data_IF_858812547578
#
_entry.id   IF_858812547578
#
_cell.length_a   1.000
_cell.length_b   1.000
_cell.length_c   1.000
_cell.angle_alpha   90.00
_cell.angle_beta   90.00
_cell.angle_gamma   90.00
#
_symmetry.space_group_name_H-M   'P 1'
#
loop_
_entity.id
_entity.type
_entity.pdbx_description
1 polymer ?
#
# COMPACT_ATOMS: atom_id res chain seq x y z
N UNK A 1 16.25 -8.04 1.47
CA UNK A 1 14.52 -7.67 2.15
C UNK A 1 13.62 -8.10 0.55
N UNK A 2 12.49 -8.68 0.91
CA UNK A 2 11.43 -9.40 -0.04
C UNK A 2 10.89 -8.17 -0.92
N UNK A 3 11.03 -7.53 -1.66
CA UNK A 3 10.20 -6.18 -2.15
C UNK A 3 8.85 -6.30 -3.04
N UNK A 4 8.19 -6.31 -3.25
CA UNK A 4 6.96 -6.18 -4.07
C UNK A 4 6.08 -4.58 -4.52
N UNK A 5 5.88 -4.53 -5.61
CA UNK A 5 4.86 -3.43 -5.81
C UNK A 5 3.50 -3.60 -5.39
N UNK A 6 2.76 -2.08 -5.07
CA UNK A 6 1.44 -2.16 -4.13
C UNK A 6 0.40 -2.98 -5.71
N UNK A 7 0.46 -2.46 -6.78
CA UNK A 7 0.12 -2.74 -7.96
C UNK A 7 0.20 -4.20 -8.21
N UNK A 8 1.30 -5.25 -8.01
CA UNK A 8 1.35 -6.50 -7.90
C UNK A 8 0.70 -7.28 -6.62
N UNK A 9 0.78 -6.69 -5.58
CA UNK A 9 0.27 -7.40 -4.84
C UNK A 9 -1.86 -7.16 -4.43
N UNK A 10 -2.12 -6.33 -4.83
CA UNK A 10 -3.35 -6.52 -5.22
C UNK A 10 -3.80 -7.46 -6.38
N UNK A 11 -3.02 -7.94 -6.96
CA UNK A 11 -3.16 -8.65 -8.25
C UNK A 11 -3.75 -9.94 -7.73
N UNK A 12 -3.07 -10.16 -6.29
CA UNK A 12 -2.84 -11.48 -5.41
C UNK A 12 -3.82 -12.32 -5.59
N UNK A 13 -3.91 -13.84 -5.67
CA UNK A 13 -4.75 -14.55 -5.53
C UNK A 13 -4.72 -14.93 -3.20
N UNK A 14 -5.91 -15.25 -2.65
CA UNK A 14 -5.63 -15.13 -1.71
C UNK A 14 -6.09 -16.38 -1.15
N UNK A 15 -5.80 -17.33 -1.09
CA UNK A 15 -5.98 -19.10 -0.32
C UNK A 15 -6.24 -18.47 1.21
N UNK A 16 -7.77 -18.62 1.45
CA UNK A 16 -7.98 -19.04 2.72
C UNK A 16 -8.45 -20.86 2.86
N UNK A 17 -7.60 -21.18 3.66
CA UNK A 17 -7.94 -22.83 4.11
C UNK A 17 -9.17 -22.80 4.73
N UNK A 18 -10.03 -22.01 5.16
CA UNK A 18 -11.64 -22.59 5.71
C UNK A 18 -12.07 -21.92 4.21
N UNK A 19 -12.17 -21.72 3.07
CA UNK A 19 -12.82 -21.36 2.50
C UNK A 19 -12.45 -22.43 1.03
N UNK A 20 -13.29 -23.08 0.24
CA UNK A 20 -13.28 -23.96 -1.02
C UNK A 20 -12.68 -22.20 -2.45
N UNK A 21 -13.09 -21.08 -1.95
CA UNK A 21 -13.31 -20.08 -2.90
C UNK A 21 -12.47 -19.79 -2.69
N UNK A 22 -11.18 -18.65 -4.38
CA UNK A 22 -10.41 -18.38 -4.21
C UNK A 22 -11.00 -16.93 -4.04
N UNK A 23 -10.16 -15.97 -3.23
CA UNK A 23 -10.62 -14.38 -2.76
C UNK A 23 -9.14 -13.96 -3.83
N UNK A 24 -9.51 -12.16 -3.82
CA UNK A 24 -8.06 -11.41 -4.55
C UNK A 24 -7.81 -10.35 -3.35
N UNK A 25 -6.85 -9.81 -2.93
CA UNK A 25 -6.64 -8.71 -2.14
C UNK A 25 -6.97 -7.22 -3.03
N UNK A 26 -7.75 -6.53 -2.58
CA UNK A 26 -7.60 -5.34 -3.32
C UNK A 26 -7.63 -4.07 -2.89
N UNK A 27 -7.13 -3.99 -1.41
CA UNK A 27 -6.60 -2.63 -0.69
C UNK A 27 -5.64 -3.02 0.75
N UNK A 28 -5.05 -2.22 0.75
CA UNK A 28 -3.84 -2.66 2.30
C UNK A 28 -4.20 -1.03 2.69
N UNK A 29 -4.51 -1.22 4.56
CA UNK A 29 -4.51 -0.16 5.07
C UNK A 29 -3.26 -0.31 5.78
N UNK A 30 -2.60 1.05 5.67
CA UNK A 30 -1.43 1.34 6.55
C UNK A 30 -1.90 2.29 7.72
N UNK A 31 -0.65 2.25 8.31
CA UNK A 31 -0.29 3.41 9.41
C UNK A 31 0.44 4.58 9.70
N UNK A 32 1.05 5.53 9.73
CA UNK A 32 2.03 5.91 9.45
C UNK A 32 3.25 5.84 10.98
N UNK A 33 4.15 5.55 10.84
CA UNK A 33 4.98 5.33 11.67
C UNK A 33 6.56 6.18 11.51
N UNK A 34 7.38 6.81 11.88
CA UNK A 34 8.67 7.55 11.59
C UNK A 34 9.65 7.17 10.49
N UNK A 35 9.70 5.70 9.97
CA UNK A 35 10.37 5.81 8.99
C UNK A 35 9.83 4.68 7.90
N UNK A 36 8.63 4.18 8.38
CA UNK A 36 8.12 3.45 7.05
C UNK A 36 6.23 3.64 7.19
N UNK A 37 5.76 3.24 6.70
CA UNK A 37 4.26 3.11 7.00
C UNK A 37 4.05 1.56 7.26
N UNK A 38 3.17 1.04 8.04
CA UNK A 38 2.96 -0.16 8.93
C UNK A 38 1.46 -0.79 8.21
N UNK A 39 2.24 -1.36 7.29
CA UNK A 39 0.77 -2.56 7.29
C UNK A 39 -0.38 -2.85 7.63
N UNK A 40 -1.44 -2.35 8.29
CA UNK A 40 -2.19 -2.74 9.27
C UNK A 40 -3.04 -4.35 8.79
N UNK A 41 -3.27 -3.87 7.84
CA UNK A 41 -4.99 -4.98 7.40
C UNK A 41 -5.02 -4.71 5.26
N UNK A 42 -5.52 -6.07 5.43
CA UNK A 42 -5.05 -6.16 3.85
C UNK A 42 -6.82 -6.38 3.53
N UNK A 43 -7.84 -5.83 2.82
CA UNK A 43 -9.14 -6.41 2.25
C UNK A 43 -8.98 -7.23 1.44
N UNK A 44 -9.78 -8.13 1.60
CA UNK A 44 -10.17 -8.99 0.89
C UNK A 44 -10.82 -9.74 0.22
N UNK A 45 -11.16 -9.73 -1.23
CA UNK A 45 -12.94 -9.91 -1.77
C UNK A 45 -13.38 -11.64 -1.92
N UNK A 46 -14.21 -12.24 -1.65
CA UNK A 46 -14.03 -13.57 -2.05
C UNK A 46 -15.45 -13.67 -3.67
N UNK A 47 -14.87 -14.25 -4.56
CA UNK A 47 -15.94 -14.19 -5.31
C UNK A 47 -16.31 -13.44 -6.83
N UNK A 48 -17.03 -13.42 -7.47
CA UNK A 48 -17.54 -12.68 -8.36
C UNK A 48 -18.96 -11.43 -7.81
N UNK A 49 -19.70 -11.67 -7.47
CA UNK A 49 -20.67 -11.27 -6.58
C UNK A 49 -20.89 -10.52 -5.24
N UNK A 50 -20.23 -11.00 -4.64
CA UNK A 50 -20.33 -10.25 -3.12
C UNK A 50 -19.06 -9.24 -2.80
N UNK A 51 -19.21 -8.02 -3.00
CA UNK A 51 -18.67 -7.37 -2.59
C UNK A 51 -18.03 -6.97 -1.32
N UNK A 52 -18.48 -7.67 -0.69
CA UNK A 52 -18.38 -7.59 1.03
C UNK A 52 -16.64 -8.16 1.21
N UNK A 53 -15.63 -6.80 1.31
CA UNK A 53 -14.82 -7.70 1.75
C UNK A 53 -14.23 -7.47 3.08
N UNK A 54 -13.45 -8.22 3.53
CA UNK A 54 -13.02 -8.60 4.71
C UNK A 54 -11.54 -8.20 4.84
N UNK A 55 -11.55 -7.42 6.56
CA UNK A 55 -9.72 -6.61 6.47
C UNK A 55 -9.01 -7.84 7.48
N UNK A 56 -8.03 -8.05 7.12
CA UNK A 56 -7.28 -9.34 7.87
C UNK A 56 -5.81 -8.70 8.03
N UNK A 57 -5.83 -8.62 9.40
CA UNK A 57 -4.23 -8.43 9.29
C UNK A 57 -2.90 -9.39 8.64
N UNK A 58 -2.29 -8.53 8.10
CA UNK A 58 -0.63 -9.13 7.88
C UNK A 58 -0.18 -10.02 8.19
N UNK A 59 -0.63 -10.26 10.21
CA UNK A 59 0.21 -11.49 11.49
C UNK A 59 -1.03 -12.67 10.54
N UNK A 60 -2.08 -12.47 10.27
CA UNK A 60 -2.94 -13.45 9.73
C UNK A 60 -2.31 -14.20 8.69
N UNK A 61 -0.86 -13.79 7.18
CA UNK A 61 -0.65 -14.69 6.85
C UNK A 61 0.56 -15.75 6.81
N UNK A 62 0.35 -16.68 6.50
CA UNK A 62 1.30 -17.78 6.74
C UNK A 62 2.28 -17.64 5.85
N UNK A 63 2.32 -17.38 4.44
CA UNK A 63 3.15 -17.13 3.97
C UNK A 63 3.20 -15.92 2.52
N UNK A 64 4.08 -15.70 2.21
CA UNK A 64 4.33 -14.84 0.90
C UNK A 64 5.19 -14.87 -0.12
N UNK A 65 4.36 -16.47 -0.97
CA UNK A 65 5.54 -16.22 -2.32
C UNK A 65 5.42 -15.15 -3.05
N UNK A 66 6.71 -14.85 -3.19
CA UNK A 66 7.60 -13.89 -4.30
C UNK A 66 6.42 -14.68 -5.35
N UNK A 67 5.44 -13.96 -6.22
CA UNK A 67 4.67 -14.15 -7.43
C UNK A 67 3.23 -14.59 -7.39
N UNK A 68 2.15 -13.80 -6.51
CA UNK A 68 1.01 -13.50 -6.03
C UNK A 68 -0.01 -14.47 -6.12
N UNK A 69 0.42 -15.56 -4.94
CA UNK A 69 -0.54 -15.92 -3.93
C UNK A 69 -0.23 -15.52 -2.25
N UNK A 70 -1.27 -15.42 -1.83
CA UNK A 70 -1.04 -15.18 -0.67
C UNK A 70 -1.75 -16.20 0.11
N UNK A 71 -1.37 -16.87 1.32
CA UNK A 71 -1.73 -17.77 2.46
C UNK A 71 -2.25 -17.06 3.56
N UNK A 72 -3.80 -17.56 3.93
CA UNK A 72 -4.39 -16.85 5.00
C UNK A 72 -4.22 -17.77 6.17
N UNK A 73 -3.73 -17.75 7.24
CA UNK A 73 -3.46 -18.94 8.26
C UNK A 73 -4.77 -19.83 8.91
N UNK A 74 -4.57 -20.43 9.31
CA UNK A 74 -6.12 -22.03 9.56
C UNK A 74 -6.93 -21.41 10.46
N UNK A 75 -8.11 -21.21 10.06
CA UNK A 75 -9.41 -20.92 10.86
C UNK A 75 -10.10 -19.49 10.99
N UNK A 76 -9.81 -18.60 9.46
CA UNK A 76 -9.68 -17.15 9.56
C UNK A 76 -11.28 -17.47 8.70
N UNK A 77 -12.32 -17.28 9.22
CA UNK A 77 -13.18 -17.35 8.45
C UNK A 77 -14.05 -15.95 8.40
N UNK A 78 -14.02 -14.96 9.30
CA UNK A 78 -14.65 -13.68 9.42
C UNK A 78 -13.44 -12.23 9.13
N UNK A 79 -13.32 -11.55 8.91
CA UNK A 79 -12.81 -10.54 8.82
C UNK A 79 -13.14 -9.52 9.89
N UNK A 80 -11.90 -8.33 10.41
CA UNK A 80 -11.65 -7.63 11.41
C UNK A 80 -13.17 -6.80 10.66
N UNK A 81 -13.25 -5.50 11.96
CA UNK A 81 -13.93 -4.90 11.61
C UNK A 81 -13.51 -3.53 10.41
N UNK A 82 -13.96 -2.93 9.72
CA UNK A 82 -13.48 -1.82 8.77
C UNK A 82 -12.68 -1.01 9.85
N UNK A 83 -11.56 -1.03 9.42
CA UNK A 83 -10.52 0.62 9.79
C UNK A 83 -11.37 1.73 9.77
N UNK A 84 -11.25 2.01 10.73
CA UNK A 84 -11.63 3.82 10.81
C UNK A 84 -10.92 4.87 9.89
N UNK A 85 -11.26 5.54 8.99
CA UNK A 85 -10.94 6.24 7.72
C UNK A 85 -10.01 7.63 8.55
N UNK A 86 -10.12 8.00 9.64
CA UNK A 86 -9.67 8.99 10.23
C UNK A 86 -7.88 9.15 10.35
N UNK A 87 -7.65 7.50 10.86
CA UNK A 87 -6.87 7.21 11.42
C UNK A 87 -5.23 6.55 10.45
N UNK A 88 -6.06 5.77 9.37
CA UNK A 88 -5.49 5.20 8.26
C UNK A 88 -4.97 5.75 7.20
N UNK A 89 -4.35 5.15 6.54
CA UNK A 89 -3.75 4.98 5.06
C UNK A 89 -4.31 4.01 4.02
N UNK A 90 -5.55 4.20 3.56
CA UNK A 90 -5.83 3.71 2.56
C UNK A 90 -4.62 3.66 1.03
N UNK A 91 -4.27 2.87 1.05
CA UNK A 91 -2.76 2.70 -0.28
C UNK A 91 -3.36 3.42 -1.55
N UNK A 92 -4.87 2.24 -2.07
CA UNK A 92 -5.50 3.16 -3.06
C UNK A 92 -5.85 4.42 -3.11
N UNK A 93 -6.28 5.38 -2.40
CA UNK A 93 -6.49 6.65 -1.84
C UNK A 93 -5.55 7.57 -2.53
N UNK A 94 -4.18 6.64 -2.12
CA UNK A 94 -2.88 7.99 -2.18
C UNK A 94 -2.37 7.47 -4.03
N UNK A 95 -2.90 6.87 -4.30
CA UNK A 95 -2.47 6.52 -5.91
C UNK A 95 -3.19 7.71 -6.79
N UNK A 96 -2.04 8.16 -7.64
CA UNK A 96 -2.46 9.12 -8.43
C UNK A 96 -2.54 10.39 -7.94
N UNK A 97 -2.13 10.56 -6.50
CA UNK A 97 -2.21 11.76 -5.42
C UNK A 97 -0.55 12.85 -6.08
N UNK A 98 -0.68 13.90 -5.89
CA UNK A 98 0.03 14.77 -5.48
C UNK A 98 0.97 14.41 -4.84
N UNK A 99 2.67 15.47 -5.59
CA UNK A 99 3.75 15.24 -4.52
C UNK A 99 4.18 16.81 -4.33
N UNK A 100 4.12 17.25 -3.52
CA UNK A 100 4.46 18.85 -3.26
C UNK A 100 5.54 19.01 -2.50
N UNK A 101 6.32 20.13 -2.48
CA UNK A 101 7.15 20.72 -1.71
C UNK A 101 6.44 21.22 -1.26
N UNK A 102 7.54 21.92 0.32
CA UNK A 102 7.19 22.70 1.42
C UNK A 102 5.94 23.97 0.52
N UNK A 103 6.76 24.40 -0.32
CA UNK A 103 6.18 25.33 -1.00
C UNK A 103 4.94 25.55 -2.18
N UNK A 104 4.55 24.21 -1.74
CA UNK A 104 3.07 23.50 -2.84
C UNK A 104 4.02 23.37 -4.13
N UNK A 105 5.06 22.79 -4.49
CA UNK A 105 5.73 23.11 -5.88
C UNK A 105 5.17 21.75 -6.14
N UNK A 106 4.43 21.34 -6.90
CA UNK A 106 4.26 19.68 -7.86
C UNK A 106 5.41 18.93 -8.39
N UNK A 107 5.93 17.94 -7.65
CA UNK A 107 7.20 17.11 -8.38
C UNK A 107 6.69 15.87 -9.36
N UNK A 108 5.28 15.67 -8.66
CA UNK A 108 5.18 14.44 -9.64
C UNK A 108 3.52 13.80 -8.79
N UNK A 109 3.26 13.11 -9.32
CA UNK A 109 2.48 11.99 -8.96
C UNK A 109 2.87 10.60 -8.35
N UNK A 110 1.99 9.94 -7.50
CA UNK A 110 2.43 8.48 -7.08
C UNK A 110 1.42 7.79 -7.72
N UNK A 111 2.12 6.65 -8.51
CA UNK A 111 2.11 5.81 -9.41
C UNK A 111 2.22 4.56 -8.96
N UNK A 112 2.63 4.31 -7.34
CA UNK A 112 2.63 3.22 -6.77
C UNK A 112 3.94 2.43 -5.86
N UNK A 113 3.71 1.65 -5.05
CA UNK A 113 4.00 1.59 -3.60
C UNK A 113 5.15 0.56 -3.89
N UNK A 114 5.85 1.02 -2.98
CA UNK A 114 7.21 -0.16 -2.92
C UNK A 114 6.62 -0.39 -1.18
N UNK A 115 6.55 -2.03 -1.08
CA UNK A 115 6.00 -2.62 -0.03
C UNK A 115 7.58 -3.66 0.35
N UNK A 116 7.56 -3.88 1.12
CA UNK A 116 8.74 -4.85 2.06
C UNK A 116 7.69 -5.73 2.51
N UNK A 117 7.78 -7.00 2.23
CA UNK A 117 6.74 -8.21 2.24
C UNK A 117 7.37 -9.37 3.13
N UNK A 118 9.03 -9.20 3.75
CA UNK A 118 9.60 -10.13 4.17
C UNK A 118 9.28 -10.49 5.85
N UNK A 119 8.80 -9.53 6.12
CA UNK A 119 8.42 -8.93 8.00
C UNK A 119 6.82 -9.00 7.55
N UNK A 120 6.87 -9.03 9.30
CA UNK A 120 4.78 -9.11 9.34
C UNK A 120 5.42 -7.94 10.64
N UNK A 121 4.55 -6.68 11.22
CA UNK A 121 3.99 -6.71 9.69
C UNK A 121 4.87 -5.84 8.49
N UNK A 122 4.01 -6.07 7.49
CA UNK A 122 4.34 -5.45 6.06
C UNK A 122 4.55 -4.02 5.99
N UNK A 123 5.97 -2.97 5.29
CA UNK A 123 6.43 -1.99 5.63
C UNK A 123 6.09 -1.34 4.04
N UNK A 124 5.50 -0.13 4.02
CA UNK A 124 5.82 0.34 2.96
C UNK A 124 7.04 1.29 3.19
N UNK A 125 7.73 1.64 2.40
CA UNK A 125 9.04 1.84 2.12
C UNK A 125 9.14 3.42 1.48
N UNK A 126 8.65 3.64 0.15
CA UNK A 126 8.85 4.40 -1.11
C UNK A 126 7.54 4.24 -1.69
N UNK A 127 7.70 5.80 -2.16
CA UNK A 127 6.26 6.40 -2.65
C UNK A 127 7.15 6.45 -4.33
N UNK A 128 6.36 5.66 -5.54
CA UNK A 128 7.18 5.67 -6.61
C UNK A 128 6.33 7.09 -7.51
N UNK A 129 7.09 7.70 -7.99
CA UNK A 129 6.28 9.07 -8.39
C UNK A 129 6.96 9.10 -9.89
N UNK A 130 5.66 9.49 -10.55
CA UNK A 130 5.86 10.11 -12.15
C UNK A 130 6.12 11.33 -12.03
N UNK A 131 7.65 11.91 -12.04
CA UNK A 131 7.31 13.34 -12.47
C UNK A 131 6.23 14.35 -12.82
N UNK A 132 6.38 15.53 -12.71
CA UNK A 132 5.64 16.57 -13.52
C UNK A 132 6.51 17.13 -14.32
N UNK A 133 6.13 17.41 -16.04
CA UNK A 133 6.39 17.95 -16.69
C UNK A 133 6.70 16.68 -18.13
N UNK A 134 6.22 16.82 -19.36
CA UNK A 134 5.86 16.00 -20.14
C UNK A 134 7.16 14.81 -20.91
N UNK A 135 8.40 15.27 -20.32
CA UNK A 135 9.74 14.34 -20.67
C UNK A 135 9.15 12.73 -20.40
N UNK A 136 9.26 11.97 -20.91
CA UNK A 136 9.53 10.49 -20.84
C UNK A 136 10.96 10.24 -20.26
N UNK A 137 11.50 10.53 -20.41
CA UNK A 137 13.04 10.54 -20.35
C UNK A 137 13.34 11.04 -19.23
N UNK A 138 12.51 11.70 -18.21
CA UNK A 138 12.84 11.92 -16.61
C UNK A 138 12.72 10.52 -15.71
N UNK A 139 13.72 10.60 -14.91
CA UNK A 139 13.94 9.14 -14.66
C UNK A 139 12.49 8.99 -13.72
N UNK A 140 12.00 8.21 -13.20
CA UNK A 140 10.77 8.00 -11.87
C UNK A 140 11.54 8.04 -10.93
N UNK A 141 11.07 8.69 -10.03
CA UNK A 141 11.21 9.12 -8.44
C UNK A 141 10.65 8.07 -7.78
N UNK A 142 12.12 7.67 -6.49
CA UNK A 142 11.46 7.16 -5.60
C UNK A 142 11.44 7.41 -4.59
N UNK A 143 10.53 8.11 -3.70
CA UNK A 143 10.75 8.65 -2.23
C UNK A 143 10.48 7.89 -0.81
N UNK A 144 11.12 7.94 -0.44
CA UNK A 144 11.34 7.09 1.20
C UNK A 144 9.95 8.02 1.76
N UNK A 145 9.23 7.26 2.16
CA UNK A 145 7.91 7.82 3.01
C UNK A 145 8.24 8.43 4.15
N UNK A 146 10.07 8.46 4.93
CA UNK A 146 10.26 8.75 5.76
C UNK A 146 10.34 10.68 5.71
N UNK A 147 10.02 10.80 4.23
CA UNK A 147 10.32 12.27 3.89
C UNK A 147 9.24 12.51 3.69
N UNK A 148 7.93 12.12 3.85
CA UNK A 148 6.50 12.70 3.90
C UNK A 148 6.30 13.31 5.42
N UNK A 149 6.23 15.15 4.72
CA UNK A 149 5.97 15.79 6.34
C UNK A 149 4.67 15.78 6.26
N UNK A 150 3.65 15.68 5.64
CA UNK A 150 1.66 15.36 5.50
C UNK A 150 1.50 15.19 4.74
N UNK A 151 0.09 14.83 5.13
CA UNK A 151 -0.71 14.41 3.74
C UNK A 151 -2.21 14.83 3.83
N UNK A 152 -2.53 15.87 2.77
CA UNK A 152 -3.79 16.44 2.63
C UNK A 152 -4.30 16.61 1.76
N UNK A 153 -5.95 17.03 1.89
CA UNK A 153 -6.63 16.89 0.57
C UNK A 153 -6.06 17.42 -0.70
N UNK A 154 -5.10 18.23 -0.47
CA UNK A 154 -4.25 18.85 -2.07
C UNK A 154 -3.13 17.90 -2.37
N UNK A 155 -2.53 16.83 -1.60
CA UNK A 155 -1.44 15.85 -1.60
C UNK A 155 -0.56 15.76 -0.65
N UNK A 156 0.21 15.20 -1.19
CA UNK A 156 1.14 14.52 -0.38
C UNK A 156 2.41 15.35 0.04
N UNK A 157 2.75 16.35 0.93
CA UNK A 157 4.02 17.28 0.92
C UNK A 157 4.97 16.52 1.70
N UNK A 158 6.30 16.79 0.96
CA UNK A 158 7.49 16.76 1.57
C UNK A 158 8.16 17.32 2.80
N UNK A 159 9.26 16.57 3.28
CA UNK A 159 9.88 17.64 4.37
C UNK A 159 10.25 19.20 3.94
N UNK A 160 10.60 19.89 4.29
CA UNK A 160 11.48 20.82 3.81
C UNK A 160 13.13 21.27 4.02
N UNK A 161 13.45 21.17 2.48
CA UNK A 161 14.63 21.08 1.95
C UNK A 161 14.60 19.76 1.68
N UNK A 162 13.91 18.86 1.36
CA UNK A 162 13.77 17.64 0.45
C UNK A 162 14.84 17.33 -1.03
N UNK A 163 15.76 16.91 -1.20
CA UNK A 163 16.44 16.46 -2.45
C UNK A 163 16.31 15.16 -2.36
N UNK A 164 16.39 14.78 -3.97
CA UNK A 164 16.36 13.57 -4.32
C UNK A 164 17.52 13.20 -3.98
N UNK A 165 17.75 11.73 -3.62
CA UNK A 165 18.95 11.00 -3.04
C UNK A 165 19.37 10.09 -4.01
#
# INVERSE_FOLDING_TARGET
MATQLYSELIRSVVKNPAEKKKSKLVEMVAKEKDKYWEVLQLKIESGLISKKGMYVPTEDLKETSLGGELKLKKGIIEGRKNPSEEANLFLSRLNNEKILLSDSTEIGRVYDFEIHVSENPWKVWKLLVKPSGLSPLKKRLRIPVKSVDKITSEGIYLEEGWKEE
#
